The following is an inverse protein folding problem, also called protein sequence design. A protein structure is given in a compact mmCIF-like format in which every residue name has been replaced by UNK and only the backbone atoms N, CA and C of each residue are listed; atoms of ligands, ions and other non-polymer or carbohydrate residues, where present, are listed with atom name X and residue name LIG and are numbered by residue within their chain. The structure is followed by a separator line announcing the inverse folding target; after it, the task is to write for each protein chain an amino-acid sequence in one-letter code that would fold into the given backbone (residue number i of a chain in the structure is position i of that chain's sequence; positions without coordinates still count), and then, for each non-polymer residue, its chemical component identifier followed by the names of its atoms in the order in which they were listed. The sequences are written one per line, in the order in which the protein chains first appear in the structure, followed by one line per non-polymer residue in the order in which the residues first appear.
data_IF_640643436556
#
_entry.id   IF_640643436556
#
_cell.length_a   1.000
_cell.length_b   1.000
_cell.length_c   1.000
_cell.angle_alpha   90.00
_cell.angle_beta   90.00
_cell.angle_gamma   90.00
#
_symmetry.space_group_name_H-M   'P 1'
#
loop_
_entity.id
_entity.type
_entity.pdbx_description
1 polymer ?
#
# COMPACT_ATOMS: atom_id res chain seq x y z
N UNK A 1 -6.20 -26.52 28.87
CA UNK A 1 -6.88 -25.41 27.16
C UNK A 1 -8.46 -25.90 27.06
N UNK A 2 -9.16 -24.88 26.71
CA UNK A 2 -10.91 -24.98 26.34
C UNK A 2 -10.93 -26.01 25.55
N UNK A 3 -11.70 -26.91 25.16
CA UNK A 3 -11.59 -28.10 24.16
C UNK A 3 -12.60 -27.51 23.31
N UNK A 4 -13.64 -26.57 24.00
CA UNK A 4 -15.05 -26.38 23.17
C UNK A 4 -15.01 -24.68 23.23
N UNK A 5 -15.46 -24.20 22.06
CA UNK A 5 -16.34 -22.69 22.16
C UNK A 5 -17.78 -23.42 22.74
N UNK A 6 -17.67 -22.36 23.84
CA UNK A 6 -19.16 -22.35 24.87
C UNK A 6 -20.02 -21.43 24.34
N UNK A 7 -21.27 -21.51 23.76
CA UNK A 7 -22.05 -20.64 23.59
C UNK A 7 -23.37 -20.63 24.89
N UNK A 8 -23.92 -19.62 25.43
CA UNK A 8 -25.02 -19.86 26.42
C UNK A 8 -26.07 -19.06 25.89
N UNK A 9 -27.06 -18.71 25.91
CA UNK A 9 -28.56 -18.28 25.82
C UNK A 9 -28.06 -17.14 24.07
N UNK A 10 -27.81 -17.97 23.47
CA UNK A 10 -27.43 -16.89 21.96
C UNK A 10 -28.79 -16.67 21.51
N UNK A 11 -29.42 -15.35 21.31
CA UNK A 11 -30.66 -14.55 21.32
C UNK A 11 -30.49 -14.01 19.71
N UNK A 12 -29.26 -13.43 18.96
CA UNK A 12 -29.06 -13.01 18.07
C UNK A 12 -30.14 -13.48 17.10
N UNK A 13 -30.62 -12.08 16.04
CA UNK A 13 -31.39 -12.27 15.19
C UNK A 13 -32.86 -13.34 15.43
N UNK A 14 -32.74 -14.62 15.29
CA UNK A 14 -34.19 -14.95 15.27
C UNK A 14 -33.47 -16.45 16.51
N UNK A 15 -32.95 -16.14 16.71
CA UNK A 15 -32.00 -17.39 17.89
C UNK A 15 -32.81 -17.43 19.14
N UNK A 16 -33.07 -18.34 19.50
CA UNK A 16 -34.26 -18.75 20.68
C UNK A 16 -33.16 -19.18 22.07
N UNK A 17 -32.52 -18.27 22.78
CA UNK A 17 -32.04 -18.55 23.63
C UNK A 17 -31.04 -19.89 23.63
N UNK A 18 -30.37 -20.40 22.57
CA UNK A 18 -30.07 -21.25 22.31
C UNK A 18 -28.49 -21.57 23.35
N UNK A 19 -27.93 -22.63 23.58
CA UNK A 19 -27.08 -22.98 24.01
C UNK A 19 -26.10 -24.03 23.44
N UNK A 20 -24.83 -23.83 22.81
CA UNK A 20 -24.17 -24.90 21.95
C UNK A 20 -22.33 -24.81 22.32
N UNK A 21 -22.30 -26.04 22.44
CA UNK A 21 -20.80 -26.01 22.39
C UNK A 21 -19.84 -26.44 21.19
N UNK A 22 -19.12 -25.84 20.71
CA UNK A 22 -18.27 -26.26 19.34
C UNK A 22 -16.86 -26.83 19.50
N UNK A 23 -16.63 -27.71 18.61
CA UNK A 23 -15.32 -28.56 19.36
C UNK A 23 -14.53 -27.87 18.55
N UNK A 24 -12.86 -27.32 19.05
CA UNK A 24 -11.90 -26.61 18.86
C UNK A 24 -11.08 -27.70 17.93
N UNK A 25 -10.46 -26.25 16.99
CA UNK A 25 -9.46 -27.54 15.83
C UNK A 25 -10.28 -28.75 14.98
N UNK A 26 -11.52 -28.46 14.44
CA UNK A 26 -12.89 -29.28 13.71
C UNK A 26 -13.21 -28.44 12.43
N UNK A 27 -13.26 -29.63 11.48
CA UNK A 27 -14.30 -28.84 10.83
C UNK A 27 -15.84 -28.62 11.38
N UNK A 28 -16.15 -27.76 11.34
CA UNK A 28 -17.73 -27.86 11.78
C UNK A 28 -18.59 -26.85 10.41
N UNK A 29 -19.75 -28.15 10.60
CA UNK A 29 -20.63 -27.55 9.06
C UNK A 29 -21.98 -27.16 10.05
N UNK A 30 -22.38 -25.80 9.82
CA UNK A 30 -23.43 -25.69 10.03
C UNK A 30 -25.08 -25.60 9.03
N UNK A 31 -25.62 -26.61 8.96
CA UNK A 31 -26.87 -26.45 7.99
C UNK A 31 -28.44 -26.63 9.14
N UNK A 32 -28.80 -26.35 7.84
CA UNK A 32 -30.36 -26.09 8.12
C UNK A 32 -30.86 -25.28 7.08
N UNK A 33 -32.03 -25.60 6.86
CA UNK A 33 -33.16 -24.63 6.08
C UNK A 33 -33.02 -22.87 5.76
N UNK A 34 -33.23 -22.15 4.58
CA UNK A 34 -33.18 -21.12 4.72
C UNK A 34 -33.94 -20.24 5.86
N UNK A 35 -33.39 -19.23 6.33
CA UNK A 35 -33.84 -18.79 7.99
C UNK A 35 -33.83 -19.20 9.06
N UNK A 36 -33.04 -20.72 8.96
CA UNK A 36 -32.81 -21.58 10.30
C UNK A 36 -31.88 -20.70 11.70
N UNK A 37 -31.72 -19.44 11.38
CA UNK A 37 -30.61 -18.57 12.26
C UNK A 37 -29.21 -19.57 11.67
N UNK A 38 -29.14 -19.79 10.44
CA UNK A 38 -27.21 -20.58 10.53
C UNK A 38 -26.49 -19.36 10.93
N UNK A 39 -26.55 -18.36 9.48
CA UNK A 39 -26.08 -17.26 9.23
C UNK A 39 -25.73 -15.90 10.68
N UNK A 40 -27.19 -16.12 11.75
CA UNK A 40 -26.90 -15.68 12.81
C UNK A 40 -25.93 -15.92 13.99
N UNK A 41 -25.72 -17.49 13.63
CA UNK A 41 -25.12 -18.38 14.76
C UNK A 41 -23.54 -17.89 14.32
N UNK A 42 -22.69 -18.40 13.08
CA UNK A 42 -22.20 -18.30 12.42
C UNK A 42 -21.10 -16.80 12.47
N UNK A 43 -21.76 -15.42 11.25
CA UNK A 43 -21.63 -14.37 11.71
C UNK A 43 -21.94 -13.29 12.50
N UNK A 44 -23.18 -13.08 13.01
CA UNK A 44 -23.42 -12.25 13.97
C UNK A 44 -23.64 -12.25 14.85
N UNK A 45 -23.18 -13.69 15.31
CA UNK A 45 -22.78 -14.44 16.72
C UNK A 45 -20.99 -14.71 17.35
N UNK A 46 -20.78 -15.85 16.43
CA UNK A 46 -19.72 -16.53 16.24
C UNK A 46 -18.41 -15.10 16.10
N UNK A 47 -18.41 -14.49 14.97
CA UNK A 47 -17.96 -14.52 13.75
C UNK A 47 -17.66 -12.71 14.97
N UNK A 48 -18.45 -12.45 15.17
CA UNK A 48 -18.62 -11.01 15.36
C UNK A 48 -18.50 -10.69 16.55
N UNK A 49 -18.61 -12.00 17.62
CA UNK A 49 -17.51 -11.98 18.98
C UNK A 49 -16.15 -11.92 19.05
N UNK A 50 -15.72 -13.08 17.99
CA UNK A 50 -14.38 -13.02 17.72
C UNK A 50 -13.66 -11.82 17.30
N UNK A 51 -14.03 -11.31 16.22
CA UNK A 51 -13.73 -10.03 15.57
C UNK A 51 -13.43 -8.80 17.01
N UNK A 52 -14.55 -8.88 17.96
CA UNK A 52 -14.98 -7.92 18.68
C UNK A 52 -13.73 -7.83 19.65
N UNK A 53 -13.83 -9.40 20.36
CA UNK A 53 -12.81 -9.17 21.44
C UNK A 53 -11.16 -9.20 20.98
N UNK A 54 -10.61 -9.86 19.16
CA UNK A 54 -9.63 -9.25 19.01
C UNK A 54 -8.98 -8.32 18.90
N UNK A 55 -10.36 -7.30 18.47
CA UNK A 55 -9.99 -6.07 18.43
C UNK A 55 -9.82 -5.23 20.02
N UNK A 56 -10.54 -5.75 20.80
CA UNK A 56 -10.56 -5.41 22.47
C UNK A 56 -9.22 -4.88 22.80
N UNK A 57 -8.55 -6.25 22.28
CA UNK A 57 -6.78 -6.67 23.00
C UNK A 57 -6.03 -5.47 22.30
N UNK A 58 -6.08 -4.91 21.01
CA UNK A 58 -5.32 -4.20 20.26
C UNK A 58 -5.06 -2.81 21.16
N UNK A 59 -4.44 -1.96 20.72
CA UNK A 59 -3.72 -0.78 21.54
C UNK A 59 -5.08 0.30 21.44
N UNK A 60 -5.75 1.45 22.42
CA UNK A 60 -6.86 2.21 22.13
C UNK A 60 -5.65 3.07 20.67
N UNK A 61 -5.17 3.35 20.50
CA UNK A 61 -4.70 3.88 19.01
C UNK A 61 -5.52 3.28 17.70
N UNK A 62 -5.06 2.09 18.01
CA UNK A 62 -5.48 1.33 16.77
C UNK A 62 -7.29 0.80 16.72
N UNK A 63 -7.88 0.39 17.87
CA UNK A 63 -9.22 0.77 17.72
C UNK A 63 -9.79 1.96 17.43
N UNK A 64 -8.86 3.39 17.26
CA UNK A 64 -9.89 4.02 16.49
C UNK A 64 -10.06 3.73 15.01
N UNK A 65 -9.54 2.88 14.25
CA UNK A 65 -9.29 2.94 12.87
C UNK A 65 -10.13 1.33 12.76
N UNK A 66 -10.75 0.88 13.65
CA UNK A 66 -11.11 -0.14 13.30
C UNK A 66 -12.37 -0.49 13.34
N UNK A 67 -13.65 -1.25 12.69
CA UNK A 67 -14.83 -1.19 12.51
C UNK A 67 -15.23 -2.06 14.32
N UNK A 68 -15.52 -1.50 15.10
CA UNK A 68 -16.48 -1.70 15.76
C UNK A 68 -17.47 -2.74 15.67
N UNK A 69 -17.31 -4.28 15.45
CA UNK A 69 -18.68 -4.92 16.00
C UNK A 69 -19.24 -4.78 16.77
N UNK A 70 -20.92 -4.82 16.83
CA UNK A 70 -21.99 -4.65 17.67
C UNK A 70 -21.17 -6.11 18.48
N UNK A 71 -21.71 -5.97 20.29
CA UNK A 71 -22.25 -7.02 20.83
C UNK A 71 -22.72 -7.94 20.37
N UNK A 72 -22.88 -9.54 20.55
CA UNK A 72 -24.14 -9.97 19.89
C UNK A 72 -24.76 -10.59 21.38
N UNK A 73 -26.41 -10.40 20.84
CA UNK A 73 -27.20 -10.42 22.34
C UNK A 73 -27.12 -12.36 22.70
N UNK A 74 -26.12 -12.55 23.11
CA UNK A 74 -25.72 -14.27 24.06
C UNK A 74 -25.44 -13.61 25.61
N UNK A 75 -25.98 -14.69 26.50
CA UNK A 75 -25.38 -14.24 27.62
C UNK A 75 -23.80 -14.50 27.89
N UNK A 76 -23.04 -15.59 27.56
CA UNK A 76 -21.87 -15.69 27.39
C UNK A 76 -21.45 -16.30 26.79
N UNK A 77 -20.27 -16.50 25.93
CA UNK A 77 -19.58 -16.68 25.00
C UNK A 77 -17.79 -17.47 25.79
N UNK A 78 -17.37 -18.60 26.11
CA UNK A 78 -16.02 -18.81 26.37
C UNK A 78 -15.24 -19.77 25.24
N UNK A 79 -14.17 -19.22 25.27
CA UNK A 79 -12.83 -20.89 24.47
C UNK A 79 -12.79 -19.89 22.93
N UNK A 80 -13.62 -18.50 22.64
CA UNK A 80 -13.94 -17.97 21.57
C UNK A 80 -12.35 -17.35 20.72
N UNK A 81 -11.55 -17.69 19.81
CA UNK A 81 -10.49 -17.10 19.47
C UNK A 81 -10.94 -16.30 18.63
N UNK A 82 -9.58 -15.46 18.01
CA UNK A 82 -10.00 -14.52 16.76
C UNK A 82 -10.76 -14.82 15.44
N UNK A 83 -11.42 -14.29 14.91
CA UNK A 83 -12.50 -14.88 13.81
C UNK A 83 -12.06 -13.94 12.43
N UNK A 84 -12.13 -14.70 11.37
CA UNK A 84 -12.03 -14.37 10.16
C UNK A 84 -13.07 -14.93 9.50
N UNK A 85 -14.30 -13.91 8.96
CA UNK A 85 -15.17 -14.40 7.82
C UNK A 85 -14.55 -14.36 6.34
N UNK A 86 -15.06 -15.51 5.40
CA UNK A 86 -15.06 -15.49 4.29
C UNK A 86 -16.16 -15.58 3.35
N UNK A 87 -16.50 -14.34 3.13
CA UNK A 87 -18.44 -14.43 2.91
C UNK A 87 -18.09 -13.93 1.10
N UNK A 88 -19.31 -14.12 0.35
CA UNK A 88 -18.98 -13.52 -1.09
C UNK A 88 -19.89 -12.15 -1.09
N UNK A 89 -19.85 -11.36 -0.13
CA UNK A 89 -19.59 -10.04 -0.22
C UNK A 89 -19.09 -9.29 -1.48
N UNK A 90 -19.65 -8.79 -2.35
CA UNK A 90 -19.23 -8.19 -3.29
C UNK A 90 -17.95 -7.20 -2.76
N UNK A 91 -16.73 -7.61 -3.40
CA UNK A 91 -15.48 -7.16 -2.97
C UNK A 91 -15.57 -5.09 -3.96
N UNK A 92 -14.86 -4.40 -2.98
CA UNK A 92 -14.91 -3.19 -2.95
C UNK A 92 -14.62 -3.12 -4.82
N UNK A 93 -15.14 -1.85 -5.35
CA UNK A 93 -15.89 -1.88 -6.72
C UNK A 93 -14.52 -0.68 -7.27
N UNK A 94 -13.38 -1.19 -6.91
CA UNK A 94 -11.75 -0.01 -7.15
C UNK A 94 -11.71 -0.50 -8.25
N UNK A 95 -11.93 0.26 -9.51
CA UNK A 95 -11.46 0.43 -11.02
C UNK A 95 -9.94 -0.31 -11.11
N UNK A 96 -9.19 0.19 -10.06
CA UNK A 96 -7.72 0.20 -10.18
C UNK A 96 -7.37 -1.74 -9.62
N UNK A 97 -8.17 -2.20 -8.39
CA UNK A 97 -8.10 -3.27 -8.28
C UNK A 97 -8.11 -4.72 -9.33
N UNK A 98 -7.07 -5.72 -9.32
CA UNK A 98 -7.25 -6.44 -10.02
C UNK A 98 -6.91 -8.27 -8.86
N UNK A 99 -6.73 -9.03 -9.86
CA UNK A 99 -6.42 -10.36 -9.09
C UNK A 99 -5.27 -10.35 -8.82
N UNK A 100 -4.34 -9.53 -9.01
CA UNK A 100 -2.70 -9.85 -8.68
C UNK A 100 -2.83 -8.71 -7.60
N UNK A 101 -3.72 -7.75 -7.41
CA UNK A 101 -3.35 -7.16 -5.90
C UNK A 101 -4.04 -6.98 -4.96
N UNK A 102 -5.51 -8.18 -5.23
CA UNK A 102 -5.82 -8.71 -4.19
C UNK A 102 -5.63 -9.92 -3.71
N UNK A 103 -4.66 -10.50 -4.33
CA UNK A 103 -3.69 -11.73 -3.99
C UNK A 103 -2.34 -11.27 -3.45
N UNK A 104 -2.18 -10.08 -3.65
CA UNK A 104 -0.43 -9.73 -3.34
C UNK A 104 0.57 -10.33 -4.26
N UNK A 105 0.38 -11.06 -5.29
CA UNK A 105 0.95 -11.78 -6.30
C UNK A 105 1.36 -10.56 -6.84
N UNK A 106 1.05 -9.45 -7.41
CA UNK A 106 1.62 -8.39 -8.33
C UNK A 106 2.65 -7.71 -7.21
N UNK A 107 2.34 -7.28 -6.16
CA UNK A 107 3.55 -6.82 -5.26
C UNK A 107 4.60 -7.74 -5.37
N UNK A 108 4.36 -9.10 -4.85
CA UNK A 108 5.97 -9.80 -5.25
C UNK A 108 6.35 -9.76 -6.85
N UNK A 109 5.48 -9.64 -7.73
CA UNK A 109 6.11 -9.09 -9.27
C UNK A 109 6.89 -8.38 -9.33
N UNK A 110 6.05 -6.96 -8.49
CA UNK A 110 6.87 -5.81 -8.35
C UNK A 110 8.27 -5.71 -7.84
N UNK A 111 9.20 -6.67 -6.61
CA UNK A 111 10.06 -6.81 -5.93
C UNK A 111 10.55 -7.76 -6.89
N UNK A 112 10.37 -8.68 -7.51
CA UNK A 112 10.94 -9.70 -8.84
C UNK A 112 11.44 -8.52 -10.12
N UNK A 113 10.28 -8.03 -10.37
CA UNK A 113 11.29 -7.37 -11.76
C UNK A 113 12.17 -5.83 -11.48
N UNK A 114 11.82 -5.73 -9.95
CA UNK A 114 12.71 -4.64 -9.55
C UNK A 114 14.09 -4.63 -8.89
N UNK A 115 14.30 -6.44 -8.66
CA UNK A 115 15.46 -6.88 -8.18
C UNK A 115 16.19 -7.37 -9.72
N UNK A 116 15.71 -8.29 -10.55
CA UNK A 116 16.07 -8.84 -11.47
C UNK A 116 15.42 -8.74 -12.74
N UNK A 117 15.05 -7.61 -12.79
CA UNK A 117 14.09 -7.81 -14.11
C UNK A 117 15.19 -6.05 -15.05
N UNK A 118 15.42 -6.80 -16.47
CA UNK A 118 16.51 -6.28 -17.10
C UNK A 118 15.41 -5.27 -18.25
N UNK A 119 15.66 -3.98 -18.01
CA UNK A 119 14.98 -2.76 -18.33
C UNK A 119 15.83 -2.87 -20.22
N UNK A 120 14.64 -2.40 -20.95
CA UNK A 120 15.15 -2.20 -22.29
C UNK A 120 14.68 -0.84 -22.74
N UNK A 121 15.60 -0.24 -23.79
CA UNK A 121 14.86 0.79 -24.80
C UNK A 121 13.68 0.66 -25.38
N UNK A 122 12.53 0.80 -25.61
CA UNK A 122 11.50 1.30 -26.07
C UNK A 122 11.90 1.42 -27.62
N UNK A 123 12.61 2.14 -27.89
CA UNK A 123 12.82 2.60 -29.47
C UNK A 123 14.12 1.40 -29.55
N UNK A 124 15.37 1.59 -29.13
CA UNK A 124 16.50 1.02 -29.88
C UNK A 124 16.40 -0.67 -29.16
N UNK A 125 15.58 -1.10 -28.28
CA UNK A 125 15.45 -2.79 -27.52
C UNK A 125 16.82 -3.02 -26.89
N UNK A 126 17.96 -2.12 -26.96
CA UNK A 126 19.01 -2.08 -26.47
C UNK A 126 18.83 -2.31 -25.03
N UNK A 127 19.48 -3.00 -23.71
CA UNK A 127 19.76 -3.30 -22.11
C UNK A 127 20.16 -1.78 -21.90
N UNK A 128 19.09 -1.39 -21.05
CA UNK A 128 19.25 -0.11 -20.51
C UNK A 128 20.70 -0.56 -19.49
N UNK A 129 21.57 -0.23 -18.86
CA UNK A 129 22.99 -0.17 -18.25
C UNK A 129 22.71 1.47 -17.41
N UNK A 130 23.33 1.10 -16.42
CA UNK A 130 23.88 2.20 -15.97
C UNK A 130 24.93 2.83 -16.23
N UNK A 131 24.93 4.52 -16.22
CA UNK A 131 25.61 5.28 -17.35
C UNK A 131 26.77 5.52 -15.91
N UNK A 132 28.10 6.43 -16.22
CA UNK A 132 28.77 6.97 -15.29
C UNK A 132 29.45 7.57 -15.76
N UNK A 133 30.22 8.59 -15.65
CA UNK A 133 30.95 9.97 -16.29
C UNK A 133 31.93 9.73 -17.57
N UNK A 134 32.39 8.59 -17.09
CA UNK A 134 33.47 8.05 -18.35
C UNK A 134 32.20 7.81 -19.77
N UNK A 135 31.23 6.66 -19.42
CA UNK A 135 30.50 5.99 -20.29
C UNK A 135 29.52 7.19 -21.31
N UNK A 136 29.18 7.98 -20.68
CA UNK A 136 28.50 9.35 -20.99
C UNK A 136 29.45 10.18 -22.11
N UNK A 137 31.07 10.68 -21.34
CA UNK A 137 32.14 11.09 -22.15
C UNK A 137 32.08 10.20 -23.48
N UNK A 138 32.23 8.76 -23.57
CA UNK A 138 32.45 8.33 -24.71
C UNK A 138 31.69 8.26 -25.96
N UNK A 139 30.10 8.22 -25.26
CA UNK A 139 28.86 8.27 -25.83
C UNK A 139 29.15 9.34 -26.56
N UNK A 140 29.29 10.62 -25.99
CA UNK A 140 29.51 12.15 -26.43
C UNK A 140 30.33 12.38 -27.99
N UNK A 141 31.54 11.33 -27.22
CA UNK A 141 32.94 11.58 -28.18
C UNK A 141 32.31 11.05 -29.65
N UNK A 142 31.57 10.06 -29.12
CA UNK A 142 31.21 8.93 -30.61
C UNK A 142 30.46 9.37 -31.23
N UNK A 143 29.44 9.97 -30.82
CA UNK A 143 27.71 10.49 -31.16
C UNK A 143 27.85 11.82 -31.64
N UNK A 144 28.70 12.97 -31.91
CA UNK A 144 28.89 14.19 -32.18
C UNK A 144 30.27 14.61 -32.20
N UNK A 145 30.11 15.32 -33.46
CA UNK A 145 31.63 15.83 -34.32
C UNK A 145 32.11 16.73 -33.41
N UNK A 146 33.48 16.85 -33.50
CA UNK A 146 34.49 17.99 -32.69
C UNK A 146 33.76 19.82 -33.42
N UNK A 147 34.40 20.23 -32.71
CA UNK A 147 33.36 21.63 -32.28
C UNK A 147 32.24 21.93 -31.96
N UNK A 148 31.37 20.83 -31.36
CA UNK A 148 29.79 20.94 -31.17
C UNK A 148 29.93 21.21 -29.17
N UNK A 149 29.24 22.72 -29.80
CA UNK A 149 29.34 22.59 -28.17
C UNK A 149 27.82 22.27 -27.28
N UNK A 150 28.20 21.74 -26.50
CA UNK A 150 27.03 21.35 -25.38
C UNK A 150 27.38 22.39 -23.77
N UNK A 151 26.19 22.09 -23.69
CA UNK A 151 25.60 22.77 -22.32
C UNK A 151 25.11 21.60 -21.19
N UNK A 152 26.55 21.47 -19.80
CA UNK A 152 25.96 20.53 -19.06
C UNK A 152 25.24 21.09 -17.31
N UNK A 153 23.98 20.70 -17.67
CA UNK A 153 23.17 21.11 -16.72
C UNK A 153 22.96 19.47 -15.74
N UNK A 154 22.39 19.81 -14.65
CA UNK A 154 21.75 19.56 -13.52
C UNK A 154 20.12 19.65 -13.05
N UNK A 155 19.46 19.06 -13.19
CA UNK A 155 18.03 19.25 -12.32
C UNK A 155 18.19 19.98 -11.05
N UNK A 156 17.86 20.85 -10.89
CA UNK A 156 17.43 21.07 -9.54
C UNK A 156 15.75 20.16 -8.50
N UNK A 157 16.11 19.44 -7.97
CA UNK A 157 14.95 18.57 -7.49
C UNK A 157 13.51 19.23 -6.78
N UNK A 158 12.87 18.99 -7.34
CA UNK A 158 11.19 19.84 -6.74
C UNK A 158 11.00 19.21 -5.59
N UNK A 159 12.01 18.31 -4.37
CA UNK A 159 12.04 17.41 -2.99
C UNK A 159 12.82 18.51 -2.41
N UNK A 160 13.32 20.06 -2.89
CA UNK A 160 14.18 20.76 -2.30
C UNK A 160 12.87 21.87 -1.23
N UNK A 161 12.70 21.65 0.13
CA UNK A 161 11.62 22.68 0.48
C UNK A 161 12.40 24.03 0.59
N UNK A 162 13.70 23.74 0.74
CA UNK A 162 13.85 25.45 0.93
C UNK A 162 15.28 25.79 -0.45
N UNK A 163 14.10 26.20 -1.59
CA UNK A 163 15.20 26.32 -2.94
C UNK A 163 16.06 27.34 -2.52
N UNK A 164 16.02 28.84 -1.69
CA UNK A 164 16.96 30.08 -1.85
C UNK A 164 17.94 29.44 -0.79
N UNK A 165 18.13 28.73 0.08
CA UNK A 165 19.31 28.27 1.06
C UNK A 165 19.86 27.50 -0.25
N UNK A 166 19.62 26.38 -0.80
CA UNK A 166 19.85 25.45 -1.85
C UNK A 166 20.68 26.42 -2.96
N UNK A 167 20.13 27.74 -3.26
CA UNK A 167 20.56 28.46 -4.57
C UNK A 167 21.38 29.20 -4.03
N UNK A 168 21.70 29.52 -2.49
CA UNK A 168 22.83 30.30 -2.11
C UNK A 168 24.21 29.22 -1.93
N UNK A 169 24.19 28.20 -1.81
CA UNK A 169 24.52 26.97 -1.73
C UNK A 169 25.70 27.04 -3.18
N UNK A 170 25.23 26.92 -3.67
CA UNK A 170 25.35 26.35 -5.28
C UNK A 170 26.29 27.83 -5.52
N UNK A 171 25.68 29.08 -5.56
CA UNK A 171 26.50 30.34 -5.37
C UNK A 171 27.80 30.12 -5.41
N UNK A 172 27.60 29.97 -3.77
CA UNK A 172 29.07 29.82 -2.69
C UNK A 172 30.18 28.61 -3.89
N UNK A 173 29.55 27.59 -4.56
CA UNK A 173 29.79 26.71 -5.07
C UNK A 173 31.27 27.26 -6.15
N UNK A 174 30.48 28.30 -6.70
CA UNK A 174 30.56 29.11 -8.02
C UNK A 174 30.28 29.06 -9.13
N UNK A 175 28.66 28.29 -9.32
CA UNK A 175 27.47 28.24 -10.41
C UNK A 175 27.44 29.81 -10.58
N UNK A 176 27.13 30.58 -11.77
CA UNK A 176 26.64 31.66 -11.60
C UNK A 176 25.37 31.42 -13.24
N UNK A 177 25.77 30.08 -13.21
CA UNK A 177 24.02 30.13 -14.58
C UNK A 177 22.95 29.00 -14.21
N UNK A 178 21.97 29.28 -14.99
CA UNK A 178 20.97 28.04 -14.90
C UNK A 178 20.41 28.27 -15.96
N UNK A 179 19.95 26.98 -16.49
CA UNK A 179 18.88 26.67 -17.97
C UNK A 179 17.55 26.54 -17.46
N UNK A 180 17.05 27.45 -17.81
CA UNK A 180 15.46 27.84 -18.06
C UNK A 180 15.05 26.33 -19.02
N UNK A 181 14.09 25.46 -18.36
CA UNK A 181 13.85 24.04 -19.34
C UNK A 181 12.51 25.11 -19.94
N UNK A 182 11.75 25.61 -20.00
CA UNK A 182 10.80 26.36 -20.45
C UNK A 182 11.02 27.03 -22.15
N UNK A 183 11.80 28.22 -21.69
CA UNK A 183 12.19 29.31 -22.05
C UNK A 183 13.42 29.08 -23.22
N UNK A 184 14.04 27.72 -22.88
CA UNK A 184 15.17 27.02 -23.30
C UNK A 184 16.46 28.63 -23.59
N UNK A 185 16.06 29.22 -22.16
CA UNK A 185 17.22 29.81 -22.28
C UNK A 185 18.32 30.11 -20.90
N UNK A 186 19.58 30.49 -21.30
CA UNK A 186 20.47 30.42 -19.61
C UNK A 186 20.52 31.83 -19.21
N UNK A 187 20.03 31.67 -17.72
CA UNK A 187 19.81 33.24 -16.85
C UNK A 187 20.66 32.94 -16.19
N UNK A 188 21.18 34.12 -14.95
CA UNK A 188 22.04 34.34 -14.26
C UNK A 188 20.83 33.57 -13.21
N UNK A 189 21.90 32.80 -12.15
CA UNK A 189 21.12 32.18 -11.26
C UNK A 189 20.43 32.93 -10.23
N UNK A 190 21.34 34.42 -9.86
CA UNK A 190 20.79 35.28 -8.88
C UNK A 190 19.41 35.86 -9.23
N UNK A 191 18.95 35.91 -10.80
CA UNK A 191 18.06 36.23 -11.25
C UNK A 191 16.44 35.55 -10.75
N UNK A 192 17.24 34.38 -10.52
CA UNK A 192 16.01 32.83 -10.09
C UNK A 192 15.75 33.26 -8.47
N UNK A 193 16.35 33.91 -7.40
CA UNK A 193 16.05 33.80 -6.09
C UNK A 193 14.84 34.61 -5.74
N UNK A 194 14.20 33.85 -4.90
CA UNK A 194 13.09 34.61 -4.80
C UNK A 194 11.67 34.10 -5.92
N UNK A 195 12.14 33.62 -6.87
CA UNK A 195 10.76 33.43 -8.09
C UNK A 195 10.02 31.82 -7.83
N UNK A 196 8.74 31.52 -7.84
CA UNK A 196 8.69 30.49 -7.54
C UNK A 196 8.85 29.25 -9.00
N UNK A 197 9.36 28.01 -8.73
CA UNK A 197 9.88 27.40 -9.44
C UNK A 197 8.68 26.82 -9.87
N UNK A 198 8.36 26.50 -11.61
CA UNK A 198 7.22 25.58 -11.68
C UNK A 198 8.14 25.16 -13.32
#
# INVERSE_FOLDING_TARGET
MQEFIEIKKAATHNLKNIDVQIPHKKLIVVTGVSGSGKSSLAFDTLYAEGQRRFVESMSAYTRQFLERMPRPDVESITGIPPAVAIQQRTQSKNPRSTVGTLTEIYDYLRLIFGRIGRTFCKNCKQEVIKDNPQTVYNYLEKNYPDGTKLLITFPISESIKRVDDYIKQIIEQGFTRAYNLKDHEVVSIEDISGKKFV
#
